data_IF_347333735030
#
_entry.id   IF_347333735030
#
_cell.length_a   1.000
_cell.length_b   1.000
_cell.length_c   1.000
_cell.angle_alpha   90.00
_cell.angle_beta   90.00
_cell.angle_gamma   90.00
#
_symmetry.space_group_name_H-M   'P 1'
#
loop_
_entity.id
_entity.type
_entity.pdbx_description
1 polymer ?
#
# COMPACT_ATOMS: atom_id res chain seq x y z
N UNK A 1 -3.57 2.09 -9.68
CA UNK A 1 -2.65 1.54 -8.88
C UNK A 1 -1.65 2.75 -8.80
N UNK A 2 -0.64 3.14 -7.95
CA UNK A 2 0.07 4.47 -7.64
C UNK A 2 0.86 4.07 -6.30
N UNK A 3 2.52 4.43 -6.82
CA UNK A 3 3.75 4.54 -5.92
C UNK A 3 4.35 5.91 -6.24
N UNK A 4 4.31 6.77 -5.12
CA UNK A 4 5.25 7.47 -5.16
C UNK A 4 5.89 7.58 -3.89
N UNK A 5 7.40 8.01 -4.16
CA UNK A 5 8.37 7.81 -3.53
C UNK A 5 8.95 9.33 -2.93
N UNK A 6 8.85 10.23 -2.02
CA UNK A 6 9.21 11.38 -1.97
C UNK A 6 10.64 11.64 -1.26
N UNK A 7 11.06 10.69 -0.59
CA UNK A 7 12.52 10.33 -0.31
C UNK A 7 12.82 8.85 0.14
N UNK A 8 13.80 8.50 -0.52
CA UNK A 8 14.08 7.43 -0.12
C UNK A 8 14.81 6.75 1.29
N UNK A 9 14.79 6.16 1.67
CA UNK A 9 15.19 5.88 3.21
C UNK A 9 16.87 5.06 2.92
N UNK A 10 18.04 5.84 3.68
CA UNK A 10 19.16 5.18 3.69
C UNK A 10 19.66 4.06 4.86
N UNK A 11 20.70 3.37 4.35
CA UNK A 11 21.24 2.39 5.26
C UNK A 11 20.99 2.65 6.50
N UNK A 12 20.90 1.43 7.39
CA UNK A 12 20.23 1.35 8.63
C UNK A 12 19.23 2.68 9.40
N UNK A 13 18.43 3.27 8.36
CA UNK A 13 17.02 4.40 8.78
C UNK A 13 15.75 3.32 8.97
N UNK A 14 14.79 3.32 10.07
CA UNK A 14 13.87 2.84 10.63
C UNK A 14 12.86 3.61 9.57
N UNK A 15 12.05 2.82 9.85
CA UNK A 15 10.54 3.35 8.60
C UNK A 15 9.80 2.85 9.20
N UNK A 16 8.39 3.29 9.15
CA UNK A 16 7.24 3.18 9.64
C UNK A 16 6.40 2.68 8.65
N UNK A 17 5.45 1.55 8.57
CA UNK A 17 4.94 1.56 7.20
C UNK A 17 2.99 1.38 8.17
N UNK A 18 2.29 2.50 7.23
CA UNK A 18 1.28 2.34 8.13
C UNK A 18 0.00 1.71 6.99
N UNK A 19 -0.78 0.50 6.89
CA UNK A 19 -2.11 0.47 6.20
C UNK A 19 -3.27 0.18 6.76
N UNK A 20 -4.33 0.61 5.94
CA UNK A 20 -5.74 0.30 6.21
C UNK A 20 -6.34 1.15 4.51
N UNK A 21 -8.05 -0.44 4.95
CA UNK A 21 -8.31 -0.39 3.91
C UNK A 21 -9.19 0.67 3.23
N UNK A 22 -9.54 1.32 2.45
CA UNK A 22 -9.87 2.74 1.73
C UNK A 22 -11.14 2.51 1.02
N UNK A 23 -11.91 1.57 0.81
CA UNK A 23 -13.07 1.26 -0.26
C UNK A 23 -12.82 -0.40 -0.58
N UNK A 24 -14.02 -0.99 -1.12
CA UNK A 24 -14.58 -1.91 -1.61
C UNK A 24 -15.49 -1.64 -2.45
N UNK A 25 -15.51 -2.25 -3.85
CA UNK A 25 -16.42 -2.28 -5.06
C UNK A 25 -16.73 -3.28 -5.24
N UNK A 26 -17.80 -4.00 -5.96
CA UNK A 26 -18.74 -5.42 -6.03
C UNK A 26 -17.24 -6.45 -5.94
N UNK A 27 -15.87 -5.97 -6.73
CA UNK A 27 -14.86 -7.21 -7.11
C UNK A 27 -13.54 -6.83 -6.38
N UNK A 28 -13.76 -5.20 -5.88
CA UNK A 28 -12.46 -4.85 -5.79
C UNK A 28 -12.38 -3.79 -4.37
N UNK A 29 -11.33 -4.60 -3.62
CA UNK A 29 -10.61 -3.41 -2.35
C UNK A 29 -9.63 -3.03 -2.70
N UNK A 30 -10.04 -1.49 -1.91
CA UNK A 30 -8.78 -0.54 -2.36
C UNK A 30 -8.18 -0.33 -0.87
N UNK A 31 -6.60 -0.96 -1.21
CA UNK A 31 -5.89 -0.13 0.14
C UNK A 31 -4.82 0.98 0.41
N UNK A 32 -4.37 1.90 1.37
CA UNK A 32 -3.56 2.58 1.02
C UNK A 32 -2.38 2.22 1.94
N UNK A 33 -1.48 2.93 1.72
CA UNK A 33 -0.28 2.23 2.38
C UNK A 33 0.66 4.05 2.58
N UNK A 34 1.16 3.98 3.81
CA UNK A 34 1.85 5.32 4.12
C UNK A 34 2.88 4.73 4.83
N UNK A 35 3.72 5.59 4.63
CA UNK A 35 5.41 5.19 5.19
C UNK A 35 5.90 6.62 5.99
N UNK A 36 6.95 6.59 6.74
CA UNK A 36 7.12 7.51 7.34
C UNK A 36 8.91 6.91 8.07
N UNK A 37 8.90 8.68 7.92
CA UNK A 37 10.37 7.87 8.79
C UNK A 37 10.37 7.96 9.98
N UNK A 38 11.51 7.70 10.97
CA UNK A 38 11.39 8.21 12.25
C UNK A 38 11.27 9.50 12.86
N UNK A 39 10.89 10.55 12.24
CA UNK A 39 10.48 12.15 12.43
C UNK A 39 8.92 12.25 12.44
N UNK A 40 8.47 11.49 11.93
CA UNK A 40 6.98 11.17 11.73
C UNK A 40 6.79 11.73 10.42
N UNK A 41 7.91 12.00 9.52
CA UNK A 41 7.38 12.78 7.91
C UNK A 41 7.19 11.54 7.05
N UNK A 42 6.11 11.87 6.35
CA UNK A 42 5.60 10.95 5.43
C UNK A 42 6.79 10.83 4.45
N UNK A 43 7.57 9.56 3.87
CA UNK A 43 8.50 9.62 2.82
C UNK A 43 7.98 8.50 1.16
N UNK A 44 6.79 7.93 1.52
CA UNK A 44 6.15 7.27 0.37
C UNK A 44 4.78 7.25 0.84
N UNK A 45 3.79 7.17 -0.39
CA UNK A 45 2.78 6.56 -0.38
C UNK A 45 2.32 5.39 -1.33
N UNK A 46 1.72 4.54 -1.27
CA UNK A 46 1.01 3.60 -2.06
C UNK A 46 -0.98 3.56 -2.36
N UNK A 47 -1.47 3.35 -3.23
CA UNK A 47 -2.71 2.42 -3.71
C UNK A 47 -2.21 1.34 -4.16
N UNK A 48 -3.02 0.26 -3.35
CA UNK A 48 -3.49 -1.16 -3.90
C UNK A 48 -5.02 -1.36 -4.49
N UNK A 49 -4.57 -2.11 -5.15
CA UNK A 49 -5.86 -2.47 -5.88
C UNK A 49 -6.36 -4.35 -5.75
N UNK A 50 -6.97 -4.72 -5.08
CA UNK A 50 -7.12 -5.94 -5.02
C UNK A 50 -8.01 -7.00 -5.31
N UNK A 51 -8.43 -7.80 -5.83
CA UNK A 51 -9.65 -8.88 -6.10
C UNK A 51 -9.24 -9.70 -5.78
N UNK A 52 -10.47 -11.27 -5.74
CA UNK A 52 -10.66 -12.25 -5.18
C UNK A 52 -10.28 -13.19 -6.50
N UNK A 53 -10.12 -14.03 -6.50
CA UNK A 53 -9.76 -15.46 -7.09
C UNK A 53 -10.15 -16.47 -6.94
N UNK A 54 -10.51 -17.06 -7.72
CA UNK A 54 -10.99 -18.57 -7.29
C UNK A 54 -9.83 -19.38 -7.73
N UNK A 55 -8.93 -19.76 -7.55
CA UNK A 55 -7.87 -20.78 -7.79
C UNK A 55 -7.75 -21.88 -8.36
N UNK A 56 -9.24 -22.47 -8.09
CA UNK A 56 -9.28 -23.58 -8.83
C UNK A 56 -9.83 -23.18 -10.17
N UNK A 57 -10.52 -22.80 -10.52
CA UNK A 57 -11.40 -22.15 -11.88
C UNK A 57 -10.50 -21.03 -12.73
N UNK A 58 -9.73 -20.41 -11.99
CA UNK A 58 -8.79 -19.27 -12.31
C UNK A 58 -9.25 -17.94 -13.05
N UNK A 59 -10.65 -17.29 -12.29
CA UNK A 59 -11.71 -16.89 -12.82
C UNK A 59 -11.42 -15.56 -11.30
N UNK A 60 -11.42 -14.34 -11.63
CA UNK A 60 -12.45 -13.53 -10.76
C UNK A 60 -13.97 -13.20 -10.63
#
# INVERSE_FOLDING_TARGET
MELVIKTAPTFKEIIYVKTYPIGSRRYFASRKFEVYDESGKEIAYAYGLYFLIDTKKKTC
#
